data_IF_956727991058
#
_entry.id   IF_956727991058
#
_cell.length_a   1.000
_cell.length_b   1.000
_cell.length_c   1.000
_cell.angle_alpha   90.00
_cell.angle_beta   90.00
_cell.angle_gamma   90.00
#
_symmetry.space_group_name_H-M   'P 1'
#
loop_
_entity.id
_entity.type
_entity.pdbx_description
1 polymer ?
#
# COMPACT_ATOMS: atom_id res chain seq x y z
N UNK A 1 5.03 -66.67 -24.16
CA UNK A 1 5.73 -65.74 -23.32
C UNK A 1 4.98 -65.40 -21.97
N UNK A 2 4.34 -66.52 -21.18
CA UNK A 2 5.26 -66.69 -19.59
C UNK A 2 5.27 -65.50 -18.95
N UNK A 3 4.68 -65.26 -17.75
CA UNK A 3 4.54 -66.22 -16.57
C UNK A 3 4.19 -65.19 -15.68
N UNK A 4 3.25 -65.49 -14.81
CA UNK A 4 3.67 -65.32 -13.33
C UNK A 4 4.27 -64.17 -12.18
N UNK A 5 3.58 -63.78 -11.71
CA UNK A 5 3.01 -63.94 -10.37
C UNK A 5 3.77 -63.73 -9.07
N UNK A 6 2.56 -63.82 -8.24
CA UNK A 6 3.58 -63.69 -6.69
C UNK A 6 3.38 -62.53 -5.81
N UNK A 7 2.21 -62.28 -4.87
CA UNK A 7 2.85 -61.57 -3.60
C UNK A 7 3.48 -62.58 -2.47
N UNK A 8 4.30 -61.63 -1.56
CA UNK A 8 4.64 -62.05 -0.71
C UNK A 8 4.22 -60.75 0.69
N UNK A 9 3.73 -60.88 1.75
CA UNK A 9 4.11 -59.82 2.72
C UNK A 9 5.03 -60.82 3.58
N UNK A 10 5.65 -60.24 4.59
CA UNK A 10 5.47 -60.22 6.26
C UNK A 10 5.60 -58.99 6.99
N UNK A 11 4.72 -60.05 8.01
CA UNK A 11 4.98 -59.14 9.51
C UNK A 11 6.15 -59.45 9.70
N UNK A 12 7.01 -58.51 10.89
CA UNK A 12 7.43 -58.95 12.77
C UNK A 12 7.67 -57.71 13.47
N UNK A 13 7.05 -57.60 14.46
CA UNK A 13 7.36 -57.16 15.49
C UNK A 13 8.88 -56.78 16.12
N UNK A 14 9.39 -55.86 16.51
CA UNK A 14 9.91 -55.81 17.80
C UNK A 14 10.74 -54.66 18.56
N UNK A 15 10.29 -53.73 19.26
CA UNK A 15 11.67 -53.33 20.04
C UNK A 15 11.04 -51.68 20.35
N UNK A 16 10.62 -51.94 21.42
CA UNK A 16 10.61 -50.24 22.70
C UNK A 16 12.17 -50.04 22.67
N UNK A 17 12.80 -48.72 22.71
CA UNK A 17 13.78 -48.51 23.03
C UNK A 17 13.00 -46.60 23.31
N UNK A 18 13.42 -46.35 24.54
CA UNK A 18 13.27 -44.74 24.85
C UNK A 18 15.08 -44.38 24.93
N UNK A 19 15.27 -43.87 23.86
CA UNK A 19 16.69 -43.20 23.96
C UNK A 19 16.04 -41.46 24.05
N UNK A 20 16.41 -40.87 25.06
CA UNK A 20 16.63 -39.07 25.15
C UNK A 20 17.83 -38.97 24.18
N UNK A 21 17.62 -38.37 23.29
CA UNK A 21 18.30 -37.74 22.16
C UNK A 21 18.09 -36.01 22.66
N UNK A 22 19.20 -35.78 23.99
CA UNK A 22 19.39 -34.47 24.36
C UNK A 22 20.22 -33.74 22.85
N UNK A 23 19.12 -32.92 22.47
CA UNK A 23 19.93 -32.17 21.27
C UNK A 23 20.99 -31.03 22.23
N UNK A 24 22.34 -31.59 21.43
CA UNK A 24 23.06 -30.50 21.70
C UNK A 24 23.20 -28.98 21.30
N UNK A 25 22.99 -28.27 22.28
CA UNK A 25 23.12 -26.67 21.99
C UNK A 25 24.51 -26.68 22.04
N UNK A 26 24.79 -25.88 20.89
CA UNK A 26 25.89 -25.11 20.67
C UNK A 26 25.89 -25.19 18.62
N UNK A 27 26.25 -23.59 18.72
CA UNK A 27 26.39 -23.01 17.14
C UNK A 27 25.71 -22.35 16.73
N UNK A 28 25.62 -21.52 15.79
CA UNK A 28 26.07 -20.06 15.76
C UNK A 28 25.39 -19.07 16.14
N UNK A 29 25.84 -18.11 17.02
CA UNK A 29 25.34 -16.42 16.61
C UNK A 29 25.56 -16.24 15.05
N UNK A 30 24.55 -16.45 14.80
CA UNK A 30 23.62 -15.42 13.47
C UNK A 30 23.49 -14.60 13.99
N UNK A 31 24.10 -13.53 14.21
CA UNK A 31 24.25 -11.82 14.20
C UNK A 31 23.56 -11.41 12.58
N UNK A 32 22.21 -12.03 13.04
CA UNK A 32 21.31 -10.79 11.98
C UNK A 32 21.67 -9.16 12.30
N UNK A 33 22.18 -9.25 11.14
CA UNK A 33 22.11 -8.18 10.52
C UNK A 33 20.45 -7.52 10.19
N UNK A 34 20.48 -6.79 11.47
CA UNK A 34 19.07 -5.65 11.04
C UNK A 34 19.65 -5.31 9.45
N UNK A 35 18.88 -6.05 8.79
CA UNK A 35 18.95 -5.17 7.48
C UNK A 35 17.82 -4.16 7.92
N UNK A 36 18.83 -2.59 7.19
CA UNK A 36 17.85 -1.47 7.45
C UNK A 36 17.05 -1.42 5.98
N UNK A 37 16.00 -1.88 5.79
CA UNK A 37 15.24 -1.94 4.28
C UNK A 37 15.21 -0.21 3.63
N UNK A 38 15.88 -0.35 2.34
CA UNK A 38 15.29 0.96 1.92
C UNK A 38 14.23 1.58 1.86
N UNK A 39 13.31 0.03 1.82
CA UNK A 39 11.47 1.25 1.68
C UNK A 39 11.23 1.91 3.04
N UNK A 40 10.28 2.74 2.98
CA UNK A 40 10.31 3.78 3.54
C UNK A 40 8.86 2.86 4.49
N UNK A 41 9.21 2.72 5.85
CA UNK A 41 8.00 2.15 6.83
C UNK A 41 6.42 2.52 6.84
N UNK A 42 6.28 3.96 6.41
CA UNK A 42 4.93 4.32 5.66
C UNK A 42 4.38 3.40 4.67
N UNK A 43 5.55 3.33 3.38
CA UNK A 43 5.27 2.13 2.14
C UNK A 43 4.88 1.32 2.20
N UNK A 44 5.93 0.23 3.44
CA UNK A 44 5.69 -1.03 3.96
C UNK A 44 4.42 -0.92 4.56
N UNK A 45 4.03 -0.53 5.71
CA UNK A 45 2.61 -0.44 5.92
C UNK A 45 1.34 -0.19 5.36
N UNK A 46 1.44 0.18 3.79
CA UNK A 46 0.37 1.13 3.21
C UNK A 46 0.31 -0.92 2.09
N UNK A 47 1.64 -1.54 1.71
CA UNK A 47 1.53 -2.32 1.06
C UNK A 47 1.07 -4.15 1.89
N UNK A 48 1.88 -3.71 3.00
CA UNK A 48 1.09 -5.17 4.11
C UNK A 48 -0.63 -4.82 4.28
N UNK A 49 -1.16 -3.42 3.91
CA UNK A 49 -2.72 -3.49 4.15
C UNK A 49 -3.00 -4.18 2.35
N UNK A 50 -2.35 -4.39 1.65
CA UNK A 50 -2.59 -4.86 0.62
C UNK A 50 -2.84 -3.68 -0.87
N UNK A 51 -2.54 -2.46 -0.16
CA UNK A 51 -2.40 -1.74 -0.84
C UNK A 51 -1.24 -1.35 -2.26
N UNK A 52 -1.74 -1.18 -3.52
CA UNK A 52 -0.88 -1.30 -4.53
C UNK A 52 -0.40 0.10 -4.58
N UNK A 53 1.39 -0.09 -4.59
CA UNK A 53 1.90 1.34 -4.68
C UNK A 53 3.18 1.25 -6.28
N UNK A 54 3.35 2.62 -6.97
CA UNK A 54 4.33 2.74 -7.47
C UNK A 54 5.02 3.77 -7.58
N UNK A 55 6.74 4.01 -7.65
CA UNK A 55 7.17 5.28 -7.35
C UNK A 55 7.10 6.09 -8.74
N UNK A 56 7.30 7.50 -8.03
CA UNK A 56 7.01 9.06 -8.83
C UNK A 56 7.92 9.91 -8.73
N UNK A 57 7.73 10.88 -9.56
CA UNK A 57 8.71 11.95 -9.27
C UNK A 57 8.03 13.19 -8.56
N UNK A 58 8.57 13.78 -7.71
CA UNK A 58 8.58 15.09 -7.13
C UNK A 58 7.15 15.87 -8.21
N UNK A 59 7.15 15.91 -9.13
CA UNK A 59 6.39 16.37 -9.97
C UNK A 59 4.59 15.59 -10.31
N UNK A 60 4.74 14.75 -9.65
CA UNK A 60 3.49 13.76 -9.07
C UNK A 60 3.22 12.82 -10.45
N UNK A 61 3.96 12.81 -11.72
CA UNK A 61 3.82 11.80 -12.26
C UNK A 61 4.94 10.51 -12.19
N UNK A 62 4.12 9.33 -12.78
CA UNK A 62 4.69 7.99 -12.57
C UNK A 62 5.98 8.09 -12.82
N UNK A 63 7.48 7.11 -12.58
CA UNK A 63 8.59 7.68 -12.42
C UNK A 63 8.57 6.71 -14.14
N UNK A 64 7.98 5.95 -14.21
CA UNK A 64 8.05 5.37 -16.10
C UNK A 64 6.97 5.23 -16.47
N UNK A 65 6.81 4.86 -18.16
CA UNK A 65 5.74 4.67 -18.70
C UNK A 65 4.85 3.38 -18.17
N UNK A 66 3.70 3.43 -18.36
CA UNK A 66 2.78 2.04 -17.08
C UNK A 66 2.59 1.95 -16.10
N UNK A 67 3.39 2.68 -15.17
CA UNK A 67 3.74 2.61 -13.88
C UNK A 67 2.14 2.56 -13.27
N UNK A 68 1.05 2.53 -13.63
CA UNK A 68 -0.26 2.16 -13.16
C UNK A 68 -0.37 0.78 -13.25
N UNK A 69 -0.07 0.27 -14.24
CA UNK A 69 -0.11 -1.19 -14.67
C UNK A 69 0.66 -2.56 -14.04
N UNK A 70 1.73 -1.63 -13.40
CA UNK A 70 2.80 -2.15 -12.54
C UNK A 70 2.72 -2.03 -11.21
N UNK A 71 2.03 -1.51 -10.92
CA UNK A 71 1.25 -0.81 -8.88
C UNK A 71 1.12 -2.46 -8.36
N UNK A 72 2.11 -2.33 -7.30
CA UNK A 72 2.04 -3.72 -6.78
C UNK A 72 2.18 -3.39 -4.93
N UNK A 73 1.76 -4.59 -4.30
CA UNK A 73 1.86 -4.48 -2.87
C UNK A 73 3.32 -5.14 -2.39
N UNK A 74 4.22 -5.87 -3.50
CA UNK A 74 5.07 -6.76 -3.61
C UNK A 74 6.00 -6.29 -2.80
N UNK A 75 5.95 -6.82 -1.64
CA UNK A 75 7.52 -5.70 -0.66
C UNK A 75 9.08 -6.01 -1.77
N UNK A 76 9.07 -7.24 -2.37
CA UNK A 76 10.54 -8.12 -2.47
C UNK A 76 10.44 -6.37 -3.95
N UNK A 77 9.38 -6.58 -4.60
CA UNK A 77 9.52 -5.29 -5.61
C UNK A 77 9.41 -3.84 -5.22
N UNK A 78 8.98 -3.52 -4.42
CA UNK A 78 8.80 -2.25 -3.53
C UNK A 78 10.27 -1.90 -2.74
N UNK A 79 11.28 -2.59 -2.39
CA UNK A 79 12.45 -2.90 -1.83
C UNK A 79 13.41 -2.50 -2.89
N UNK A 80 13.31 -2.98 -3.76
CA UNK A 80 13.95 -3.27 -5.46
C UNK A 80 14.15 -2.12 -5.89
N UNK A 81 13.00 -1.30 -5.80
CA UNK A 81 12.78 0.25 -6.44
C UNK A 81 13.00 1.18 -5.56
N UNK A 82 12.90 1.03 -4.51
CA UNK A 82 13.36 1.99 -2.96
C UNK A 82 14.99 1.55 -3.33
N UNK A 83 15.63 0.92 -3.39
CA UNK A 83 16.95 0.40 -3.33
C UNK A 83 17.69 1.10 -5.14
N UNK A 84 16.91 1.02 -5.34
CA UNK A 84 17.89 2.02 -7.01
C UNK A 84 17.49 3.51 -6.92
N UNK A 85 16.92 3.75 -6.67
CA UNK A 85 16.34 4.89 -6.46
C UNK A 85 16.33 5.84 -4.94
N UNK A 86 17.14 5.98 -4.01
CA UNK A 86 16.73 6.78 -2.98
C UNK A 86 15.87 8.11 -2.84
N UNK A 87 15.03 8.25 -2.62
CA UNK A 87 14.22 9.87 -2.26
C UNK A 87 13.55 10.03 -3.75
N UNK A 88 13.17 8.96 -4.58
CA UNK A 88 11.70 9.18 -5.06
C UNK A 88 10.51 9.14 -4.27
N UNK A 89 9.15 9.61 -4.72
CA UNK A 89 7.90 9.71 -4.09
C UNK A 89 7.25 8.54 -4.90
N UNK A 90 5.86 8.10 -4.17
CA UNK A 90 5.58 6.84 -4.21
C UNK A 90 3.55 7.53 -4.35
N UNK A 91 2.93 6.96 -4.99
CA UNK A 91 1.65 6.87 -5.25
C UNK A 91 0.90 5.68 -4.67
N UNK A 92 -0.42 6.13 -4.29
CA UNK A 92 -0.84 4.69 -3.91
C UNK A 92 -1.86 4.42 -5.30
N UNK A 93 -2.66 3.27 -5.90
CA UNK A 93 -3.40 2.78 -7.28
C UNK A 93 -4.20 2.32 -6.29
N UNK A 94 -5.64 2.86 -6.62
CA UNK A 94 -6.87 3.05 -5.76
C UNK A 94 -7.38 1.15 -6.42
N UNK A 95 -7.19 0.99 -7.55
CA UNK A 95 -7.20 -0.09 -8.46
C UNK A 95 -6.87 -1.61 -8.29
N UNK A 96 -7.36 -2.89 -7.75
CA UNK A 96 -6.99 -3.78 -6.73
C UNK A 96 -6.49 -3.82 -5.34
N UNK A 97 -6.40 -2.03 -4.47
CA UNK A 97 -6.65 -2.17 -3.55
C UNK A 97 -7.18 -1.51 -2.32
N UNK A 98 -8.44 -2.35 -3.06
CA UNK A 98 -9.87 -2.09 -1.91
C UNK A 98 -9.95 -0.84 -1.47
N UNK A 99 -9.61 0.34 -2.57
CA UNK A 99 -9.40 1.49 -1.53
C UNK A 99 -9.94 2.71 -2.76
N UNK A 100 -10.93 3.94 -1.76
CA UNK A 100 -11.61 5.02 -2.26
C UNK A 100 -10.50 6.05 -2.07
N UNK A 101 -10.31 7.35 -2.09
CA UNK A 101 -9.33 8.35 -2.26
C UNK A 101 -10.61 9.63 -2.23
N UNK A 102 -10.39 10.70 -1.75
CA UNK A 102 -11.09 11.79 -2.25
C UNK A 102 -9.69 13.10 -1.49
N UNK A 103 -8.84 13.79 -2.57
CA UNK A 103 -8.47 14.45 -2.58
C UNK A 103 -8.66 16.03 -2.58
N UNK A 104 -8.83 17.12 -1.88
CA UNK A 104 -9.45 17.71 -0.91
C UNK A 104 -8.87 19.06 -1.38
N UNK A 105 -8.55 20.06 -2.38
CA UNK A 105 -8.28 21.14 -2.09
C UNK A 105 -8.21 22.62 -1.31
N UNK A 106 -7.31 22.77 -1.13
CA UNK A 106 -7.29 24.08 -0.59
C UNK A 106 -7.33 25.53 -1.33
N UNK A 107 -7.36 26.51 -0.85
CA UNK A 107 -7.03 27.37 -1.83
C UNK A 107 -6.28 28.26 -1.61
N UNK A 108 -5.15 28.50 -2.32
CA UNK A 108 -4.03 29.53 -2.08
C UNK A 108 -3.34 29.49 -3.66
N UNK A 109 -1.89 29.62 -3.38
CA UNK A 109 -1.27 29.60 -4.77
C UNK A 109 -1.65 28.83 -5.78
N UNK A 110 -1.36 27.59 -5.16
CA UNK A 110 -1.60 26.43 -6.19
C UNK A 110 -3.07 26.14 -6.79
N UNK A 111 -4.25 26.16 -5.46
CA UNK A 111 -5.53 26.20 -6.47
C UNK A 111 -6.40 26.79 -6.10
N UNK A 112 -7.25 27.02 -6.99
CA UNK A 112 -8.23 28.67 -6.84
C UNK A 112 -9.61 27.98 -5.92
N UNK A 113 -9.90 26.58 -5.88
CA UNK A 113 -11.40 26.04 -5.44
C UNK A 113 -10.66 25.95 -3.92
N UNK A 114 -11.98 26.19 -2.83
CA UNK A 114 -12.10 25.64 -1.25
C UNK A 114 -12.99 24.39 -1.84
N UNK A 115 -11.80 23.18 -1.81
CA UNK A 115 -12.57 21.95 -1.05
C UNK A 115 -12.92 21.72 0.19
N UNK A 116 -12.35 22.24 1.34
CA UNK A 116 -12.71 21.68 2.64
C UNK A 116 -14.00 22.78 2.86
N UNK A 117 -14.39 23.68 1.84
CA UNK A 117 -15.28 24.87 1.91
C UNK A 117 -16.31 23.20 1.35
N UNK A 118 -16.43 23.14 0.30
CA UNK A 118 -17.21 22.11 -0.32
C UNK A 118 -17.54 20.78 0.54
N UNK A 119 -16.26 20.36 1.09
CA UNK A 119 -16.80 18.87 1.86
C UNK A 119 -17.70 19.53 3.26
N UNK A 120 -17.74 20.42 4.06
CA UNK A 120 -18.53 21.18 4.57
C UNK A 120 -19.65 20.99 4.19
N UNK A 121 -20.00 21.83 3.04
CA UNK A 121 -21.27 21.65 2.96
C UNK A 121 -22.21 20.27 2.56
N UNK A 122 -20.87 19.66 1.95
CA UNK A 122 -21.47 18.53 1.90
C UNK A 122 -21.95 17.18 3.10
N UNK A 123 -21.18 17.76 4.23
CA UNK A 123 -21.07 16.98 5.38
C UNK A 123 -22.34 17.66 6.20
N UNK A 124 -23.00 18.85 5.74
CA UNK A 124 -24.35 19.70 6.16
C UNK A 124 -25.26 19.31 5.53
N UNK A 125 -24.84 18.88 4.17
CA UNK A 125 -26.25 18.21 3.23
C UNK A 125 -27.03 16.82 3.87
N UNK A 126 -25.75 16.11 3.90
CA UNK A 126 -25.53 14.47 4.27
C UNK A 126 -25.43 13.98 5.17
N UNK A 127 -24.75 14.44 6.13
CA UNK A 127 -24.33 13.96 7.52
C UNK A 127 -22.85 14.50 7.43
N UNK A 128 -22.41 13.82 9.03
CA UNK A 128 -20.80 13.99 8.90
C UNK A 128 -19.89 12.91 8.25
N UNK A 129 -19.08 12.64 7.72
CA UNK A 129 -17.90 11.39 7.56
C UNK A 129 -17.22 10.67 8.41
N UNK A 130 -17.71 9.36 8.23
CA UNK A 130 -17.64 8.63 9.24
C UNK A 130 -15.90 8.77 9.45
N UNK A 131 -15.36 8.13 10.63
CA UNK A 131 -13.77 8.12 10.90
C UNK A 131 -13.08 7.59 10.08
N UNK A 132 -11.88 7.99 9.93
CA UNK A 132 -11.25 7.40 8.56
C UNK A 132 -9.68 8.05 8.50
N UNK A 133 -8.95 7.04 8.05
CA UNK A 133 -6.78 7.82 7.96
C UNK A 133 -7.49 8.63 6.71
N UNK A 134 -6.70 9.87 7.29
CA UNK A 134 -6.33 11.03 6.80
C UNK A 134 -4.87 11.27 6.78
N UNK A 135 -4.45 12.15 5.33
CA UNK A 135 -3.39 12.33 5.03
C UNK A 135 -3.27 14.10 4.81
N UNK A 136 -2.08 14.49 4.64
CA UNK A 136 -2.10 16.31 4.50
C UNK A 136 -1.23 15.98 2.97
N UNK A 137 -1.28 17.18 2.01
CA UNK A 137 -0.70 17.56 0.77
C UNK A 137 0.19 18.83 1.35
N UNK A 138 1.31 19.21 0.87
CA UNK A 138 2.09 20.07 0.90
C UNK A 138 1.64 20.96 1.03
N UNK A 139 0.45 21.55 -0.63
CA UNK A 139 0.04 22.79 -0.22
C UNK A 139 -0.87 22.66 1.08
N UNK A 140 -0.96 21.82 1.68
CA UNK A 140 -2.18 21.96 2.80
C UNK A 140 -3.81 21.39 2.72
N UNK A 141 -3.44 21.19 1.88
CA UNK A 141 -4.79 19.79 1.07
C UNK A 141 -5.17 18.89 2.12
N UNK A 142 -6.18 17.69 2.17
CA UNK A 142 -6.29 16.22 2.46
C UNK A 142 -6.76 15.90 0.98
N UNK A 143 -5.98 14.72 1.75
CA UNK A 143 -6.18 13.01 1.54
C UNK A 143 -6.90 12.15 2.52
N UNK A 144 -8.33 11.81 1.67
CA UNK A 144 -9.09 11.12 2.75
C UNK A 144 -9.63 9.82 2.42
N UNK A 145 -9.25 8.69 3.19
CA UNK A 145 -9.04 7.47 2.57
C UNK A 145 -10.84 6.78 3.21
N UNK A 146 -10.96 5.75 2.15
CA UNK A 146 -12.18 5.11 2.31
C UNK A 146 -12.02 3.51 1.68
N UNK A 147 -13.06 2.68 2.14
CA UNK A 147 -13.00 1.79 1.53
C UNK A 147 -14.14 1.53 0.08
N UNK A 148 -13.47 0.78 -0.89
CA UNK A 148 -14.07 0.62 -2.55
C UNK A 148 -15.10 0.27 -2.26
N UNK A 149 -16.40 0.49 -2.53
CA UNK A 149 -17.75 0.43 -2.07
C UNK A 149 -18.22 -1.01 -3.08
N UNK A 150 -17.34 -1.82 -4.09
CA UNK A 150 -17.32 -2.55 -5.05
C UNK A 150 -18.28 -2.32 -5.91
N UNK A 151 -18.46 -1.18 -6.60
CA UNK A 151 -19.88 -0.76 -7.36
C UNK A 151 -19.35 0.64 -7.72
N UNK A 152 -19.83 0.57 -9.31
CA UNK A 152 -19.31 1.71 -10.22
C UNK A 152 -19.10 2.94 -9.52
N UNK A 153 -18.28 3.85 -9.43
CA UNK A 153 -17.85 5.47 -8.68
C UNK A 153 -17.35 6.13 -9.60
N UNK A 154 -18.81 7.38 -10.13
CA UNK A 154 -17.68 8.50 -10.51
C UNK A 154 -16.70 8.91 -10.12
N UNK A 155 -15.39 8.86 -10.63
CA UNK A 155 -14.30 9.29 -10.67
C UNK A 155 -14.09 10.63 -11.35
N UNK A 156 -12.96 11.21 -10.75
CA UNK A 156 -12.17 12.51 -11.26
C UNK A 156 -12.46 13.67 -10.67
N UNK A 157 -12.24 14.66 -11.16
CA UNK A 157 -12.00 16.27 -10.83
C UNK A 157 -13.49 16.69 -10.84
N UNK A 158 -13.50 17.88 -9.39
CA UNK A 158 -14.82 18.36 -8.91
C UNK A 158 -15.83 17.53 -9.22
N UNK A 159 -16.10 16.20 -8.98
CA UNK A 159 -17.31 15.48 -9.28
C UNK A 159 -18.00 15.55 -8.21
N UNK A 160 -18.16 16.03 -7.19
CA UNK A 160 -18.67 16.33 -5.69
C UNK A 160 -19.00 17.73 -5.42
N UNK A 161 -18.23 18.16 -6.37
CA UNK A 161 -18.62 20.10 -6.67
C UNK A 161 -16.77 20.79 -6.15
N UNK A 162 -16.42 21.84 -6.53
CA UNK A 162 -15.42 22.38 -6.81
C UNK A 162 -14.17 22.11 -5.50
N UNK A 163 -12.92 21.83 -6.26
CA UNK A 163 -11.85 21.94 -5.27
C UNK A 163 -12.19 20.53 -4.55
N UNK A 164 -12.54 19.34 -5.13
CA UNK A 164 -12.90 17.53 -4.77
C UNK A 164 -12.65 16.57 -5.47
N UNK A 165 -11.37 15.81 -5.68
CA UNK A 165 -11.37 15.08 -6.57
C UNK A 165 -11.61 13.24 -6.15
N UNK A 166 -12.95 12.78 -6.82
CA UNK A 166 -12.49 12.17 -6.53
C UNK A 166 -11.70 10.71 -7.24
N UNK A 167 -11.19 10.40 -6.11
CA UNK A 167 -9.69 9.03 -6.99
C UNK A 167 -10.00 7.69 -6.83
N UNK A 168 -10.08 6.92 -7.59
CA UNK A 168 -10.49 5.40 -8.01
C UNK A 168 -10.63 4.48 -9.18
N UNK A 169 -10.08 3.27 -8.96
CA UNK A 169 -9.78 2.74 -10.08
C UNK A 169 -7.85 3.21 -10.31
N UNK A 170 -7.83 3.71 -11.76
CA UNK A 170 -6.89 4.52 -12.20
C UNK A 170 -6.01 5.39 -11.82
N UNK A 171 -6.86 6.45 -10.87
CA UNK A 171 -6.82 7.41 -10.58
C UNK A 171 -5.89 7.34 -9.37
N UNK A 172 -4.59 8.03 -9.47
CA UNK A 172 -3.75 7.78 -8.38
C UNK A 172 -2.81 8.74 -6.86
N UNK A 173 -2.97 8.71 -6.09
CA UNK A 173 -2.98 9.65 -5.16
C UNK A 173 -1.39 9.55 -4.30
N UNK A 174 -0.44 11.05 -4.51
CA UNK A 174 0.70 10.70 -3.53
C UNK A 174 0.25 10.54 -2.09
N UNK A 175 1.16 9.69 -1.77
CA UNK A 175 0.91 9.47 -0.22
C UNK A 175 2.45 9.43 0.21
N UNK A 176 2.42 9.45 1.72
CA UNK A 176 3.16 9.60 2.50
C UNK A 176 4.09 8.43 2.56
N UNK A 177 5.49 8.89 2.69
CA UNK A 177 6.39 9.88 2.93
C UNK A 177 6.93 10.98 1.45
N UNK A 178 6.05 10.47 0.22
CA UNK A 178 6.41 11.75 -0.86
C UNK A 178 6.50 13.08 -0.49
N UNK A 179 7.57 13.42 -1.33
CA UNK A 179 8.55 15.23 -1.21
C UNK A 179 7.73 15.97 -2.74
N UNK A 180 7.34 16.80 -2.77
CA UNK A 180 7.44 18.36 -3.39
C UNK A 180 8.14 19.29 -3.07
N UNK A 181 8.93 20.10 -4.03
CA UNK A 181 9.59 21.42 -3.32
C UNK A 181 9.17 22.19 -2.47
N UNK A 182 7.91 22.26 -2.22
CA UNK A 182 7.31 22.93 -1.31
C UNK A 182 6.52 22.13 0.41
N UNK A 183 6.86 20.79 0.25
CA UNK A 183 6.55 20.06 1.17
C UNK A 183 6.63 18.82 1.22
N UNK A 184 6.25 17.87 2.16
CA UNK A 184 6.14 16.17 1.93
C UNK A 184 4.64 15.81 2.56
N UNK A 185 4.19 14.93 1.90
CA UNK A 185 3.18 14.46 2.34
C UNK A 185 3.03 13.73 3.73
N UNK A 186 2.15 13.71 4.38
CA UNK A 186 2.08 13.29 6.24
C UNK A 186 0.94 12.67 6.03
N UNK A 187 0.69 11.67 6.99
CA UNK A 187 -0.38 10.89 7.91
C UNK A 187 -1.20 11.91 9.08
N UNK A 188 -2.01 12.37 9.01
CA UNK A 188 -2.48 13.17 10.73
C UNK A 188 -3.25 11.54 10.75
N UNK A 189 -3.73 10.97 10.62
CA UNK A 189 -4.05 9.62 11.04
C UNK A 189 -4.23 8.60 10.02
N UNK A 190 -2.71 7.46 10.41
CA UNK A 190 -2.44 6.70 9.39
C UNK A 190 -3.21 5.76 8.76
N UNK A 191 -3.54 5.00 7.67
CA UNK A 191 -4.50 3.62 7.72
C UNK A 191 -4.12 2.50 8.44
#
# INVERSE_FOLDING_TARGET
MSAAGIRLSPSSSIGSLRQNCSVPLRRAGVVRRERTSPLPVEIERLALLGWRLTPATANKRGLFPGYLDVATCDLDTLEQWAGAHPGFSWKAVPDGSGILLLDIDITGATHADDGVATLRALCAAHGPLPPRPHGRTPSGGHLLVFRDPGTPVRRGSGVLGPGIDILHHRLAAMVAPSRRRDGVYRWVIPP
#
